data_IF_613756761215
#
_entry.id   IF_613756761215
#
_cell.length_a   1.000
_cell.length_b   1.000
_cell.length_c   1.000
_cell.angle_alpha   90.00
_cell.angle_beta   90.00
_cell.angle_gamma   90.00
#
_symmetry.space_group_name_H-M   'P 1'
#
loop_
_entity.id
_entity.type
_entity.pdbx_description
1 polymer ?
#
# COMPACT_ATOMS: atom_id res chain seq x y z
N UNK A 1 -38.41 51.90 13.47
CA UNK A 1 -38.74 50.49 13.47
C UNK A 1 -37.47 50.19 14.34
N UNK A 2 -37.66 48.98 15.25
CA UNK A 2 -36.24 48.50 15.77
C UNK A 2 -35.77 47.55 15.14
N UNK A 3 -34.28 47.32 15.93
CA UNK A 3 -33.35 46.83 15.44
C UNK A 3 -33.18 45.04 15.95
N UNK A 4 -33.01 44.13 14.92
CA UNK A 4 -33.10 42.77 15.02
C UNK A 4 -31.83 42.36 14.27
N UNK A 5 -30.89 42.54 15.10
CA UNK A 5 -28.94 42.19 15.20
C UNK A 5 -28.73 41.23 16.37
N UNK A 6 -29.46 40.90 16.80
CA UNK A 6 -28.76 40.35 18.57
C UNK A 6 -28.95 38.59 18.79
N UNK A 7 -30.26 37.84 17.63
CA UNK A 7 -29.95 36.34 17.49
C UNK A 7 -29.05 35.68 16.57
N UNK A 8 -28.29 35.99 15.58
CA UNK A 8 -27.66 35.24 14.45
C UNK A 8 -26.53 34.78 15.74
N UNK A 9 -25.82 36.12 16.43
CA UNK A 9 -24.64 36.11 17.02
C UNK A 9 -24.71 34.56 18.08
N UNK A 10 -25.49 34.16 18.44
CA UNK A 10 -25.84 33.39 19.84
C UNK A 10 -25.76 31.88 18.97
N UNK A 11 -26.32 31.87 17.59
CA UNK A 11 -26.61 30.56 16.76
C UNK A 11 -25.63 30.40 16.48
N UNK A 12 -24.17 31.35 16.20
CA UNK A 12 -22.99 31.27 15.35
C UNK A 12 -22.04 30.04 16.79
N UNK A 13 -22.24 31.13 17.79
CA UNK A 13 -21.58 30.21 19.44
C UNK A 13 -21.85 29.03 19.63
N UNK A 14 -23.28 28.72 19.41
CA UNK A 14 -23.65 27.46 19.37
C UNK A 14 -23.01 26.26 18.38
N UNK A 15 -23.22 26.46 17.33
CA UNK A 15 -22.85 25.65 16.77
C UNK A 15 -21.35 25.42 16.39
N UNK A 16 -19.96 26.27 16.89
CA UNK A 16 -19.00 26.01 17.46
C UNK A 16 -18.58 24.81 18.37
N UNK A 17 -19.67 25.46 19.57
CA UNK A 17 -19.68 24.48 20.85
C UNK A 17 -20.44 22.76 19.90
N UNK A 18 -21.17 22.84 19.42
CA UNK A 18 -21.41 21.42 18.77
C UNK A 18 -20.39 20.69 17.65
N UNK A 19 -19.66 21.48 16.88
CA UNK A 19 -18.69 21.11 16.39
C UNK A 19 -17.69 20.48 17.65
N UNK A 20 -17.30 21.21 17.98
CA UNK A 20 -16.01 20.29 19.09
C UNK A 20 -16.36 19.22 19.43
N UNK A 21 -17.61 19.24 20.05
CA UNK A 21 -18.33 18.18 21.27
C UNK A 21 -18.37 16.90 19.93
N UNK A 22 -18.95 17.11 18.41
CA UNK A 22 -18.85 16.04 17.02
C UNK A 22 -17.90 15.36 17.72
N UNK A 23 -16.35 16.36 17.29
CA UNK A 23 -14.88 15.81 17.12
C UNK A 23 -14.58 15.45 18.57
N UNK A 24 -14.91 15.64 19.03
CA UNK A 24 -14.12 14.66 20.50
C UNK A 24 -15.12 13.71 21.05
N UNK A 25 -16.14 13.22 21.17
CA UNK A 25 -16.59 12.28 21.34
C UNK A 25 -16.41 10.88 20.95
N UNK A 26 -15.82 10.71 19.24
CA UNK A 26 -15.62 9.79 18.51
C UNK A 26 -14.32 9.16 19.50
N UNK A 27 -13.47 10.20 19.75
CA UNK A 27 -12.13 9.93 20.58
C UNK A 27 -12.21 9.26 21.89
N UNK A 28 -13.05 9.86 23.01
CA UNK A 28 -13.18 9.16 24.31
C UNK A 28 -14.10 8.03 23.78
N UNK A 29 -14.72 7.67 23.02
CA UNK A 29 -15.05 6.26 22.70
C UNK A 29 -14.05 5.33 22.56
N UNK A 30 -13.46 5.87 21.49
CA UNK A 30 -11.98 4.53 21.30
C UNK A 30 -11.08 4.66 21.81
N UNK A 31 -10.53 5.79 23.08
CA UNK A 31 -9.69 5.32 24.50
C UNK A 31 -10.30 4.76 25.68
N UNK A 32 -11.93 4.82 25.64
CA UNK A 32 -12.39 3.49 26.83
C UNK A 32 -12.42 2.54 26.28
N UNK A 33 -12.23 2.21 24.75
CA UNK A 33 -13.49 0.56 24.46
C UNK A 33 -11.04 -0.27 24.66
N UNK A 34 -10.29 0.26 25.14
CA UNK A 34 -9.31 -0.64 25.52
C UNK A 34 -9.63 -1.78 26.41
N UNK A 35 -9.64 -2.74 26.06
CA UNK A 35 -9.62 -4.17 27.33
C UNK A 35 -8.29 -3.67 28.06
N UNK A 36 -7.90 -3.17 29.15
CA UNK A 36 -7.07 -3.49 29.98
C UNK A 36 -6.07 -4.57 30.19
N UNK A 37 -4.39 -4.78 29.91
CA UNK A 37 -3.95 -5.79 30.17
C UNK A 37 -3.48 -5.94 31.09
N UNK A 38 -4.16 -6.49 32.20
CA UNK A 38 -3.79 -6.96 33.33
C UNK A 38 -2.51 -7.87 33.09
N UNK A 39 -1.79 -7.55 33.84
CA UNK A 39 -0.26 -8.19 34.31
C UNK A 39 -0.71 -9.33 35.09
N UNK A 40 -0.42 -10.80 34.54
CA UNK A 40 -0.49 -11.75 35.94
C UNK A 40 1.26 -12.62 35.55
N UNK A 41 1.78 -12.73 36.36
CA UNK A 41 2.75 -13.54 36.13
C UNK A 41 2.13 -15.08 36.59
N UNK A 42 3.04 -15.63 35.42
CA UNK A 42 3.31 -17.30 35.56
C UNK A 42 4.61 -17.51 36.04
N UNK A 43 5.39 -17.72 37.04
CA UNK A 43 6.29 -18.19 37.92
C UNK A 43 6.62 -19.96 36.97
N UNK A 44 7.87 -19.55 36.11
CA UNK A 44 8.35 -20.90 36.06
C UNK A 44 9.18 -21.22 37.51
N UNK A 45 8.98 -22.21 38.33
CA UNK A 45 9.41 -23.06 39.22
C UNK A 45 10.74 -23.73 37.90
N UNK A 46 12.17 -23.44 38.85
CA UNK A 46 13.25 -24.21 38.60
C UNK A 46 13.38 -25.06 39.20
N UNK A 47 13.71 -26.67 38.75
CA UNK A 47 14.49 -27.77 39.21
C UNK A 47 16.26 -27.48 38.81
N UNK A 48 16.83 -27.00 40.20
CA UNK A 48 17.82 -27.67 40.55
C UNK A 48 18.96 -27.96 39.73
N UNK A 49 20.39 -27.12 40.02
CA UNK A 49 21.82 -27.75 39.76
C UNK A 49 22.03 -28.31 40.95
N UNK A 50 23.61 -28.89 41.32
CA UNK A 50 24.37 -29.44 40.49
C UNK A 50 24.96 -31.10 41.09
N UNK A 51 25.57 -31.55 39.98
CA UNK A 51 26.21 -32.69 40.22
C UNK A 51 27.60 -32.75 39.35
N UNK A 52 29.30 -32.29 39.98
CA UNK A 52 30.61 -32.69 39.41
C UNK A 52 30.85 -33.80 39.23
N UNK A 53 31.86 -33.92 38.20
CA UNK A 53 33.36 -33.89 37.96
C UNK A 53 33.40 -33.72 36.67
N UNK A 54 34.90 -33.25 37.20
CA UNK A 54 35.79 -33.05 35.93
C UNK A 54 37.08 -33.77 35.38
N UNK A 55 37.40 -34.00 33.98
CA UNK A 55 38.43 -34.38 33.52
C UNK A 55 38.02 -34.02 31.93
N UNK A 56 39.11 -34.11 31.19
CA UNK A 56 40.55 -33.98 30.95
C UNK A 56 40.49 -33.10 29.66
N UNK A 57 41.70 -32.04 29.74
CA UNK A 57 42.08 -31.50 27.96
C UNK A 57 42.43 -32.56 27.12
N UNK A 58 42.02 -32.12 25.60
CA UNK A 58 42.75 -32.01 25.18
C UNK A 58 42.73 -31.57 23.72
N UNK A 59 43.15 -30.25 23.57
CA UNK A 59 43.00 -29.06 21.72
C UNK A 59 43.63 -30.47 20.68
N UNK A 60 42.43 -30.85 20.16
CA UNK A 60 43.07 -31.04 18.98
C UNK A 60 42.10 -30.48 17.91
N UNK A 61 42.62 -29.57 16.73
CA UNK A 61 42.01 -29.12 15.77
C UNK A 61 41.57 -30.05 15.19
N UNK A 62 40.35 -30.37 14.99
CA UNK A 62 39.56 -31.50 14.17
C UNK A 62 39.05 -30.52 13.19
N UNK A 63 39.04 -30.26 12.03
CA UNK A 63 38.04 -29.91 11.05
C UNK A 63 36.77 -30.37 11.58
N UNK A 64 35.93 -30.10 12.00
CA UNK A 64 34.52 -31.00 12.40
C UNK A 64 34.04 -30.14 10.72
N UNK A 65 34.13 -31.10 10.16
CA UNK A 65 33.06 -31.43 9.23
C UNK A 65 31.90 -31.74 9.93
N UNK A 66 30.84 -30.61 9.77
CA UNK A 66 29.60 -29.97 10.30
C UNK A 66 28.58 -31.26 9.34
N UNK A 67 28.65 -32.22 9.47
CA UNK A 67 27.50 -33.59 8.39
C UNK A 67 26.11 -32.44 9.10
N UNK A 68 25.43 -31.90 7.70
CA UNK A 68 24.23 -31.23 8.07
C UNK A 68 23.44 -32.24 8.87
N UNK A 69 22.73 -31.45 9.94
CA UNK A 69 21.78 -32.38 11.16
C UNK A 69 20.50 -32.30 9.98
N UNK A 70 19.75 -33.18 9.41
CA UNK A 70 18.45 -32.80 8.71
C UNK A 70 18.17 -33.37 9.85
N UNK A 71 16.74 -31.85 9.48
CA UNK A 71 15.29 -31.83 10.29
C UNK A 71 14.50 -32.82 10.07
N UNK A 72 13.47 -33.33 10.89
CA UNK A 72 12.80 -34.62 11.12
C UNK A 72 11.31 -34.51 10.59
N UNK A 73 12.01 -32.93 9.49
CA UNK A 73 10.02 -32.57 8.73
C UNK A 73 10.69 -31.89 7.12
N UNK A 74 10.06 -32.17 6.08
CA UNK A 74 10.59 -31.54 4.81
C UNK A 74 10.17 -30.04 5.33
N UNK A 75 10.92 -29.06 4.50
CA UNK A 75 10.70 -27.56 4.63
C UNK A 75 9.94 -27.64 3.04
N UNK A 76 8.52 -27.67 2.41
CA UNK A 76 8.12 -26.84 1.44
C UNK A 76 8.16 -25.80 1.34
N UNK A 77 9.40 -25.03 0.45
CA UNK A 77 9.33 -23.68 -0.03
C UNK A 77 8.35 -23.23 -0.94
N UNK A 78 7.50 -22.22 -0.53
CA UNK A 78 6.62 -22.24 -1.26
C UNK A 78 7.61 -21.78 -2.80
N UNK A 79 6.41 -21.76 -3.74
CA UNK A 79 6.88 -21.72 -5.00
C UNK A 79 7.46 -20.31 -4.99
N UNK A 80 8.86 -20.43 -5.86
CA UNK A 80 9.45 -19.08 -6.21
C UNK A 80 8.54 -17.87 -7.45
N UNK A 81 7.44 -17.76 -6.52
CA UNK A 81 6.56 -16.90 -7.41
C UNK A 81 7.06 -15.43 -7.35
N UNK A 82 7.45 -14.98 -8.60
CA UNK A 82 7.68 -13.21 -9.17
C UNK A 82 7.43 -12.69 -9.53
N UNK A 83 7.16 -11.17 -8.73
CA UNK A 83 6.19 -10.35 -9.17
C UNK A 83 6.37 -10.14 -10.79
N UNK A 84 5.19 -9.30 -11.41
CA UNK A 84 4.54 -9.47 -12.82
C UNK A 84 5.36 -8.44 -13.03
N UNK A 85 5.96 -7.95 -14.51
CA UNK A 85 6.68 -6.29 -15.30
C UNK A 85 5.42 -6.09 -15.79
N UNK A 86 5.45 -5.00 -15.16
CA UNK A 86 4.42 -3.50 -15.40
C UNK A 86 5.04 -2.48 -16.60
N UNK A 87 4.80 -1.77 -17.35
CA UNK A 87 5.08 -0.36 -18.00
C UNK A 87 3.76 0.38 -18.38
N UNK A 88 4.06 1.48 -18.29
CA UNK A 88 3.46 2.57 -18.61
C UNK A 88 3.86 3.53 -19.99
N UNK A 89 2.97 3.17 -21.24
CA UNK A 89 3.33 4.16 -22.14
C UNK A 89 2.13 5.15 -22.59
N UNK A 90 3.03 6.37 -23.18
CA UNK A 90 1.81 7.66 -23.30
C UNK A 90 2.16 8.67 -24.06
N UNK A 91 1.56 9.66 -24.17
CA UNK A 91 2.16 11.30 -24.79
C UNK A 91 3.23 11.53 -24.29
N UNK A 92 4.45 12.19 -24.82
CA UNK A 92 5.75 12.71 -24.38
C UNK A 92 5.73 13.87 -23.68
N UNK A 93 4.12 14.61 -24.29
CA UNK A 93 3.54 15.73 -23.28
C UNK A 93 1.83 16.24 -24.29
N UNK A 94 1.57 16.83 -23.22
CA UNK A 94 0.05 17.60 -23.52
C UNK A 94 0.12 19.04 -23.87
N UNK A 95 -0.68 19.42 -24.54
CA UNK A 95 -0.09 21.08 -25.29
C UNK A 95 -1.17 21.67 -24.59
N UNK A 96 -2.52 21.32 -24.30
CA UNK A 96 -3.48 22.10 -23.90
C UNK A 96 -4.58 21.24 -22.96
N UNK A 97 -3.73 21.24 -21.29
CA UNK A 97 -4.75 20.51 -20.21
C UNK A 97 -5.91 21.07 -19.80
N UNK A 98 -7.01 21.43 -20.50
CA UNK A 98 -8.04 22.32 -20.88
C UNK A 98 -9.02 21.32 -19.96
N UNK A 99 -10.16 21.77 -19.43
CA UNK A 99 -11.45 21.15 -18.94
C UNK A 99 -12.14 20.22 -19.55
N UNK A 100 -12.01 18.97 -19.76
CA UNK A 100 -12.10 17.65 -20.65
C UNK A 100 -11.26 17.04 -21.47
N UNK A 101 -10.18 17.64 -21.46
CA UNK A 101 -9.14 17.21 -22.17
C UNK A 101 -8.93 15.53 -21.92
N UNK A 102 -8.40 14.51 -23.00
CA UNK A 102 -8.42 13.22 -22.71
C UNK A 102 -7.30 13.14 -22.58
N UNK A 103 -6.64 11.98 -21.59
CA UNK A 103 -5.07 11.16 -22.09
C UNK A 103 -5.73 9.97 -22.27
N UNK A 104 -5.13 9.19 -23.23
CA UNK A 104 -4.74 7.64 -23.53
C UNK A 104 -3.68 7.72 -22.91
N UNK A 105 -3.62 6.52 -22.63
CA UNK A 105 -2.20 5.51 -22.23
C UNK A 105 -2.62 4.14 -22.77
N UNK A 106 -1.30 3.40 -22.55
CA UNK A 106 -1.30 1.60 -23.01
C UNK A 106 0.03 1.48 -21.71
N UNK A 107 -0.81 0.54 -20.82
CA UNK A 107 -0.26 -0.48 -19.60
C UNK A 107 -0.01 -2.01 -20.52
N UNK A 108 1.14 -2.22 -20.19
CA UNK A 108 1.92 -3.62 -21.08
C UNK A 108 2.18 -3.96 -19.68
N UNK A 109 1.67 -5.33 -19.50
CA UNK A 109 1.94 -6.59 -18.91
C UNK A 109 2.87 -7.59 -19.10
N UNK A 110 3.80 -8.20 -18.24
CA UNK A 110 3.84 -10.00 -18.09
C UNK A 110 4.35 -10.09 -17.22
N UNK A 111 4.35 -11.56 -16.95
CA UNK A 111 4.39 -12.62 -15.65
C UNK A 111 4.93 -13.88 -16.30
N UNK A 112 5.46 -14.20 -15.44
CA UNK A 112 6.90 -15.57 -15.97
C UNK A 112 5.66 -16.75 -15.34
N UNK A 113 5.17 -16.57 -13.98
CA UNK A 113 4.94 -17.64 -13.52
C UNK A 113 3.22 -17.97 -13.47
N UNK A 114 2.12 -16.48 -13.64
CA UNK A 114 1.13 -16.27 -14.18
C UNK A 114 0.49 -16.30 -15.46
N UNK A 115 -0.70 -16.19 -15.65
CA UNK A 115 -1.33 -16.22 -17.43
C UNK A 115 -2.03 -14.81 -16.82
N UNK A 116 -2.40 -14.33 -15.77
CA UNK A 116 -2.76 -12.99 -16.24
C UNK A 116 -2.85 -12.52 -14.78
N UNK A 117 -3.03 -11.42 -14.62
CA UNK A 117 -2.48 -10.22 -13.63
C UNK A 117 -3.79 -8.93 -13.50
N UNK A 118 -4.38 -9.09 -12.23
CA UNK A 118 -4.59 -7.83 -11.67
C UNK A 118 -4.06 -6.13 -11.82
N UNK A 119 -4.72 -5.36 -12.76
CA UNK A 119 -4.34 -4.01 -12.95
C UNK A 119 -5.05 -2.92 -11.93
N UNK A 120 -4.36 -2.00 -11.46
CA UNK A 120 -4.66 -0.76 -10.96
C UNK A 120 -3.90 0.54 -11.34
N UNK A 121 -4.63 1.26 -11.23
CA UNK A 121 -4.10 2.72 -12.03
C UNK A 121 -4.50 3.97 -11.01
N UNK A 122 -3.44 4.92 -10.99
CA UNK A 122 -4.28 6.25 -10.14
C UNK A 122 -3.23 7.14 -10.87
N UNK A 123 -4.58 8.36 -11.03
CA UNK A 123 -3.17 9.68 -10.96
C UNK A 123 -3.12 10.18 -9.36
N UNK A 124 -1.34 10.64 -9.10
CA UNK A 124 -1.66 11.87 -7.96
C UNK A 124 -1.73 13.40 -8.69
N UNK A 125 -2.12 13.72 -7.91
CA UNK A 125 -2.75 15.42 -7.94
C UNK A 125 -2.37 15.94 -6.76
N UNK A 126 -1.32 17.04 -6.55
CA UNK A 126 -0.76 17.14 -5.46
C UNK A 126 -0.47 15.74 -4.44
N UNK A 127 -1.16 15.86 -3.08
CA UNK A 127 -1.11 15.13 -1.93
C UNK A 127 -2.29 14.40 -2.36
N UNK A 128 -3.31 13.99 -3.57
CA UNK A 128 -4.40 12.95 -3.53
C UNK A 128 -4.16 11.92 -4.96
N UNK A 129 -4.50 10.75 -4.65
CA UNK A 129 -4.94 10.07 -5.65
C UNK A 129 -6.26 9.45 -5.70
N UNK A 130 -5.84 9.52 -7.27
CA UNK A 130 -7.56 9.68 -7.93
C UNK A 130 -7.78 8.26 -8.62
N UNK A 131 -8.51 7.06 -8.03
CA UNK A 131 -8.41 6.01 -8.30
C UNK A 131 -9.17 6.37 -10.09
N UNK A 132 -8.12 5.11 -11.04
CA UNK A 132 -8.61 5.65 -12.39
C UNK A 132 -8.45 3.71 -12.90
N UNK A 133 -8.73 2.94 -12.39
CA UNK A 133 -8.86 1.74 -12.40
C UNK A 133 -9.92 1.20 -13.44
N UNK A 134 -11.21 2.07 -13.09
CA UNK A 134 -12.28 1.52 -14.26
C UNK A 134 -12.48 1.97 -15.69
N UNK A 135 -10.98 3.16 -15.68
CA UNK A 135 -10.68 3.94 -17.25
C UNK A 135 -9.74 2.75 -17.70
N UNK A 136 -9.69 1.71 -17.39
CA UNK A 136 -8.84 0.35 -18.14
C UNK A 136 -10.19 -0.45 -19.07
N UNK A 137 -9.76 -0.36 -20.25
CA UNK A 137 -10.73 -0.72 -21.29
C UNK A 137 -10.76 -2.14 -21.64
N UNK A 138 -9.91 -2.39 -20.96
CA UNK A 138 -10.16 -4.30 -21.00
C UNK A 138 -10.63 -4.79 -20.07
N UNK A 139 -10.52 -3.70 -18.70
CA UNK A 139 -10.71 -3.87 -17.48
C UNK A 139 -9.65 -4.22 -16.76
N UNK A 140 -9.53 -4.51 -15.51
CA UNK A 140 -8.79 -4.48 -14.07
C UNK A 140 -8.05 -5.90 -14.43
N UNK A 141 -8.72 -7.15 -15.20
CA UNK A 141 -7.97 -8.09 -15.06
C UNK A 141 -7.15 -8.30 -16.77
N UNK A 142 -6.01 -8.51 -16.74
CA UNK A 142 -5.43 -8.59 -18.10
C UNK A 142 -4.40 -10.06 -18.20
N UNK A 143 -4.83 -10.71 -19.19
CA UNK A 143 -4.29 -12.38 -19.86
C UNK A 143 -2.63 -11.84 -20.37
N UNK A 144 -2.08 -12.62 -19.48
CA UNK A 144 -0.23 -12.01 -19.94
C UNK A 144 0.36 -12.84 -20.54
N UNK A 145 1.33 -12.55 -21.86
CA UNK A 145 1.73 -11.27 -21.73
C UNK A 145 0.46 -10.46 -22.36
N UNK A 146 -0.13 -9.25 -21.62
CA UNK A 146 -0.80 -8.18 -22.89
C UNK A 146 -0.44 -7.10 -22.63
N UNK A 147 -1.41 -6.13 -23.15
CA UNK A 147 -1.32 -4.70 -23.30
C UNK A 147 -3.02 -4.00 -22.99
N UNK A 148 -3.55 -3.17 -22.32
CA UNK A 148 -4.39 -2.90 -21.71
C UNK A 148 -4.28 -1.30 -22.20
N UNK A 149 -5.48 -0.70 -22.48
CA UNK A 149 -5.41 0.77 -22.74
C UNK A 149 -6.27 1.64 -21.77
N UNK A 150 -5.59 2.70 -21.44
CA UNK A 150 -6.72 3.36 -20.57
C UNK A 150 -6.77 4.95 -20.70
N UNK A 151 -8.64 5.43 -20.70
CA UNK A 151 -8.65 6.81 -21.19
C UNK A 151 -9.79 7.32 -20.38
N UNK A 152 -8.79 8.39 -20.01
CA UNK A 152 -9.45 9.60 -19.02
C UNK A 152 -9.22 10.69 -18.94
N UNK A 153 -10.11 11.36 -18.70
CA UNK A 153 -10.14 13.10 -18.41
C UNK A 153 -9.27 13.13 -17.35
N UNK A 154 -8.31 14.54 -17.87
CA UNK A 154 -7.47 14.79 -16.95
C UNK A 154 -7.98 15.65 -15.75
N UNK A 155 -7.60 15.03 -14.23
CA UNK A 155 -8.28 15.70 -13.26
C UNK A 155 -7.45 17.17 -12.61
N UNK A 156 -8.43 17.80 -12.51
CA UNK A 156 -8.34 18.97 -12.35
C UNK A 156 -6.92 19.06 -11.58
N UNK A 157 -6.13 19.91 -11.88
CA UNK A 157 -4.87 20.32 -11.14
C UNK A 157 -3.93 21.42 -11.06
N UNK A 158 -3.65 22.39 -10.20
CA UNK A 158 -2.39 23.40 -10.42
C UNK A 158 -1.10 22.51 -10.73
N UNK A 159 -0.71 21.49 -11.20
CA UNK A 159 0.75 20.72 -11.11
C UNK A 159 0.42 21.32 -12.86
N UNK A 160 2.05 21.09 -13.04
CA UNK A 160 2.33 21.23 -14.85
C UNK A 160 2.66 20.13 -15.40
N UNK A 161 2.00 18.86 -14.32
CA UNK A 161 2.46 17.72 -15.27
C UNK A 161 1.18 16.60 -14.73
N UNK A 162 1.08 15.81 -15.13
CA UNK A 162 0.11 14.47 -14.59
C UNK A 162 1.00 13.35 -14.27
N UNK A 163 1.10 12.80 -13.08
CA UNK A 163 1.74 11.85 -12.85
C UNK A 163 0.77 10.58 -12.65
N UNK A 164 0.93 9.57 -13.25
CA UNK A 164 0.36 8.22 -13.02
C UNK A 164 1.16 7.18 -12.61
N UNK A 165 0.38 6.19 -11.75
CA UNK A 165 0.84 5.70 -10.90
C UNK A 165 0.25 4.20 -11.57
N UNK A 166 0.26 2.90 -11.57
CA UNK A 166 -0.02 1.45 -11.69
C UNK A 166 0.98 0.42 -11.25
N UNK A 167 -0.25 -0.74 -10.51
CA UNK A 167 0.32 -1.70 -10.21
C UNK A 167 -0.76 -2.70 -10.73
N UNK A 168 0.23 -3.90 -10.82
CA UNK A 168 0.05 -5.26 -10.69
C UNK A 168 0.39 -6.02 -10.16
N UNK A 169 -0.76 -6.95 -9.87
CA UNK A 169 -1.04 -8.38 -9.19
C UNK A 169 -1.08 -9.41 -9.61
N UNK A 170 0.05 -10.36 -9.64
CA UNK A 170 -0.42 -11.84 -9.53
C UNK A 170 -1.50 -12.54 -9.16
N UNK A 171 -1.77 -13.70 -9.20
CA UNK A 171 -2.67 -14.75 -8.19
C UNK A 171 -1.99 -14.89 -7.18
N UNK A 172 -0.86 -15.46 -6.96
CA UNK A 172 -0.19 -15.77 -5.85
C UNK A 172 -0.03 -14.61 -4.28
N UNK A 173 0.06 -12.78 -5.33
CA UNK A 173 -0.37 -11.96 -4.85
C UNK A 173 1.09 -10.86 -4.77
N UNK A 174 2.13 -11.66 -5.36
CA UNK A 174 3.10 -10.58 -5.62
C UNK A 174 3.18 -9.37 -6.06
N UNK A 175 3.34 -8.71 -6.24
CA UNK A 175 3.06 -7.10 -6.79
C UNK A 175 4.60 -6.30 -7.43
N UNK A 176 3.98 -5.81 -8.50
CA UNK A 176 4.98 -4.71 -9.20
C UNK A 176 4.37 -3.27 -9.54
N UNK A 177 5.04 -2.36 -9.97
CA UNK A 177 4.47 -0.61 -9.79
C UNK A 177 5.33 -0.12 -11.00
N UNK A 178 4.97 1.02 -11.76
CA UNK A 178 5.03 1.39 -12.81
C UNK A 178 4.48 3.04 -12.21
N UNK A 179 5.34 4.06 -12.98
CA UNK A 179 5.06 5.29 -12.88
C UNK A 179 5.57 6.02 -14.30
N UNK A 180 4.19 7.00 -14.59
CA UNK A 180 4.66 8.03 -15.77
C UNK A 180 4.23 9.00 -15.48
N UNK A 181 5.34 9.87 -15.94
CA UNK A 181 5.25 11.56 -15.67
C UNK A 181 4.97 11.93 -17.32
N UNK A 182 3.63 12.80 -17.38
CA UNK A 182 3.46 13.59 -18.59
C UNK A 182 3.67 14.73 -18.53
N UNK A 183 4.19 15.79 -18.75
CA UNK A 183 4.16 17.04 -18.67
C UNK A 183 3.51 18.07 -19.36
N UNK A 184 2.70 19.28 -18.92
CA UNK A 184 1.89 20.18 -20.05
C UNK A 184 2.25 21.11 -20.80
N UNK A 185 3.66 20.68 -21.11
CA UNK A 185 3.99 21.25 -22.45
C UNK A 185 5.18 20.88 -23.11
N UNK A 186 4.94 20.52 -24.34
CA UNK A 186 5.28 20.47 -25.45
C UNK A 186 6.60 21.39 -25.87
N UNK A 187 7.95 21.32 -25.84
CA UNK A 187 9.13 21.53 -26.12
C UNK A 187 9.06 21.83 -27.66
#
# INVERSE_FOLDING_TARGET
>A
MPVRRGNRQKYIRWIAVFLVFAVALPFAVVVLSQPGSDETNSTVEPPSQPTEKPSTSNSEDESLEVSPTALPFVIEQAPNNKAPSITLDGPDCIESPGEGAVVSIAISANDIDDTSVVLDLAALVGEESINLTSSINEGPELVVPGIASATFPIPPTEESYLLLISHATDFDGAKSEAALVIPFRCD
#
